data_IF_850485259357
#
_entry.id   IF_850485259357
#
_cell.length_a   1.000
_cell.length_b   1.000
_cell.length_c   1.000
_cell.angle_alpha   90.00
_cell.angle_beta   90.00
_cell.angle_gamma   90.00
#
_symmetry.space_group_name_H-M   'P 1'
#
loop_
_entity.id
_entity.type
_entity.pdbx_description
1 polymer ?
#
# COMPACT_ATOMS: atom_id res chain seq x y z
N UNK A 1 -3.07 14.44 -2.84
CA UNK A 1 -2.94 14.37 -3.91
C UNK A 1 -3.74 15.32 -4.58
N UNK A 2 -5.03 15.70 -4.15
CA UNK A 2 -5.87 16.51 -5.19
C UNK A 2 -5.54 17.63 -5.37
N UNK A 3 -4.90 18.43 -4.36
CA UNK A 3 -4.43 19.55 -4.17
C UNK A 3 -3.06 19.75 -5.70
N UNK A 4 -2.16 18.27 -5.76
CA UNK A 4 -1.04 18.57 -6.55
C UNK A 4 -1.59 17.92 -7.97
N UNK A 5 -2.95 17.72 -8.19
CA UNK A 5 -3.52 17.19 -9.64
C UNK A 5 -3.80 18.78 -10.12
N UNK A 6 -3.80 20.05 -9.39
CA UNK A 6 -4.32 21.30 -9.89
C UNK A 6 -5.83 21.05 -10.67
N UNK A 7 -6.87 19.93 -10.50
CA UNK A 7 -7.56 19.61 -11.24
C UNK A 7 -7.92 19.00 -12.54
N UNK A 8 -6.63 18.47 -12.61
CA UNK A 8 -6.58 17.46 -14.27
C UNK A 8 -6.22 16.39 -14.12
N UNK A 9 -6.95 15.42 -14.61
CA UNK A 9 -7.40 13.82 -14.64
C UNK A 9 -8.34 13.71 -13.73
N UNK A 10 -8.28 12.26 -13.07
CA UNK A 10 -9.25 11.78 -11.97
C UNK A 10 -8.53 11.07 -11.38
N UNK A 11 -9.18 11.39 -10.34
CA UNK A 11 -8.60 10.92 -8.56
C UNK A 11 -9.77 9.97 -8.49
N UNK A 12 -9.12 8.58 -8.15
CA UNK A 12 -10.12 6.97 -7.89
C UNK A 12 -9.73 7.08 -6.20
N UNK A 13 -10.86 7.14 -5.51
CA UNK A 13 -10.55 7.23 -3.74
C UNK A 13 -11.75 5.72 -3.34
N UNK A 14 -10.54 4.51 -3.39
CA UNK A 14 -11.49 3.68 -2.96
C UNK A 14 -11.47 3.40 -1.63
N UNK A 15 -12.41 2.96 -0.51
CA UNK A 15 -12.36 2.61 0.42
C UNK A 15 -13.48 1.46 0.88
N UNK A 16 -12.83 0.45 1.01
CA UNK A 16 -13.79 -0.83 1.44
C UNK A 16 -15.06 -0.92 2.27
N UNK A 17 -14.90 -0.14 3.32
CA UNK A 17 -15.82 -0.31 4.39
C UNK A 17 -16.90 0.86 3.88
N UNK A 18 -18.01 0.64 3.89
CA UNK A 18 -19.00 1.24 3.37
C UNK A 18 -19.04 2.69 4.38
N UNK A 19 -19.32 2.50 5.64
CA UNK A 19 -19.51 3.63 6.54
C UNK A 19 -18.51 4.12 6.56
N UNK A 20 -16.94 4.08 6.24
CA UNK A 20 -15.82 4.78 5.87
C UNK A 20 -15.81 5.36 4.46
N UNK A 21 -16.13 4.76 3.29
CA UNK A 21 -16.54 5.34 2.27
C UNK A 21 -17.62 6.24 1.90
N UNK A 22 -18.82 6.64 2.68
CA UNK A 22 -19.31 7.97 3.22
C UNK A 22 -18.53 8.79 3.83
N UNK A 23 -18.01 8.57 4.90
CA UNK A 23 -16.78 9.99 5.52
C UNK A 23 -15.75 10.22 4.21
N UNK A 24 -15.68 9.45 3.09
CA UNK A 24 -14.58 10.07 2.67
C UNK A 24 -15.27 10.74 1.61
N UNK A 25 -16.50 10.02 0.91
CA UNK A 25 -17.30 11.03 0.03
C UNK A 25 -17.53 12.19 0.47
N UNK A 26 -17.85 12.55 2.22
CA UNK A 26 -18.24 13.96 2.66
C UNK A 26 -17.29 14.65 2.72
N UNK A 27 -16.23 13.96 2.85
CA UNK A 27 -14.77 14.78 3.16
C UNK A 27 -14.06 15.36 1.58
N UNK A 28 -14.84 14.79 0.76
CA UNK A 28 -14.22 14.97 -0.89
C UNK A 28 -14.89 16.03 -1.16
N UNK A 29 -16.52 16.28 -0.83
CA UNK A 29 -17.56 16.92 -1.44
C UNK A 29 -17.15 18.74 -0.29
N UNK A 30 -16.76 18.22 0.75
CA UNK A 30 -16.50 19.35 1.65
C UNK A 30 -15.11 20.25 1.10
N UNK A 31 -14.27 19.52 0.98
CA UNK A 31 -13.53 20.12 0.13
C UNK A 31 -13.17 20.75 -1.45
N UNK A 32 -14.13 20.38 -1.78
CA UNK A 32 -14.52 21.04 -3.11
C UNK A 32 -13.49 19.82 -4.55
N UNK A 33 -13.48 18.95 -4.31
CA UNK A 33 -12.76 18.54 -4.93
C UNK A 33 -13.38 17.99 -6.50
N UNK A 34 -13.26 18.40 -7.72
CA UNK A 34 -14.26 18.56 -8.48
C UNK A 34 -14.09 17.10 -9.51
N UNK A 35 -12.56 16.83 -9.25
CA UNK A 35 -11.91 15.41 -10.05
C UNK A 35 -11.72 14.24 -9.46
N UNK A 36 -12.88 14.00 -8.39
CA UNK A 36 -12.65 12.80 -7.78
C UNK A 36 -13.58 12.31 -7.65
N UNK A 37 -13.52 10.69 -7.91
CA UNK A 37 -14.30 9.39 -8.12
C UNK A 37 -14.15 8.66 -6.70
N UNK A 38 -15.06 8.67 -5.65
CA UNK A 38 -15.19 8.41 -4.77
C UNK A 38 -16.07 6.26 -4.63
N UNK A 39 -15.68 5.36 -4.24
CA UNK A 39 -15.67 4.42 -4.79
C UNK A 39 -15.63 3.11 -3.59
N UNK A 40 -16.52 2.26 -3.54
CA UNK A 40 -16.36 1.49 -1.93
C UNK A 40 -16.42 0.12 -2.99
N UNK A 41 -15.50 -0.45 -3.21
CA UNK A 41 -15.33 -1.65 -3.82
C UNK A 41 -14.08 -2.74 -2.92
N UNK A 42 -13.90 -3.74 -3.47
CA UNK A 42 -12.45 -4.63 -3.51
C UNK A 42 -11.41 -4.45 -4.52
N UNK A 43 -10.36 -4.39 -4.10
CA UNK A 43 -9.76 -3.82 -4.99
C UNK A 43 -9.24 -5.05 -6.22
N UNK A 44 -10.20 -6.53 -6.07
CA UNK A 44 -9.66 -6.87 -7.65
C UNK A 44 -11.04 -6.65 -8.04
N UNK A 45 -12.24 -6.21 -7.64
CA UNK A 45 -13.38 -5.68 -8.39
C UNK A 45 -12.90 -4.35 -9.13
N UNK A 46 -12.00 -3.65 -8.31
CA UNK A 46 -11.09 -2.19 -9.43
C UNK A 46 -10.16 -2.21 -10.34
N UNK A 47 -9.50 -3.40 -10.51
CA UNK A 47 -8.74 -4.56 -11.24
C UNK A 47 -9.27 -4.87 -12.48
N UNK A 48 -10.85 -5.45 -12.17
CA UNK A 48 -11.38 -5.80 -13.33
C UNK A 48 -11.92 -4.44 -14.45
N UNK A 49 -11.98 -3.83 -13.39
CA UNK A 49 -12.85 -2.50 -14.55
C UNK A 49 -11.50 -1.40 -14.60
N UNK A 50 -10.58 -1.49 -14.33
CA UNK A 50 -9.22 -0.22 -14.38
C UNK A 50 -8.29 -0.84 -14.85
N UNK A 51 -8.32 -2.14 -15.59
CA UNK A 51 -7.23 -2.57 -16.35
C UNK A 51 -6.11 -1.54 -17.08
N UNK A 52 -4.83 -2.04 -16.68
CA UNK A 52 -3.62 -0.66 -17.15
C UNK A 52 -3.94 0.33 -17.23
N UNK A 53 -4.86 1.01 -16.31
CA UNK A 53 -5.72 2.26 -16.24
C UNK A 53 -5.11 3.65 -15.75
N UNK A 54 -4.13 3.65 -14.48
CA UNK A 54 -3.71 4.73 -13.94
C UNK A 54 -2.47 4.56 -13.87
N UNK A 55 -2.02 6.40 -14.12
CA UNK A 55 -0.48 6.60 -14.26
C UNK A 55 0.40 6.61 -12.74
N UNK A 56 -0.44 6.62 -11.80
CA UNK A 56 0.02 6.39 -10.40
C UNK A 56 -1.21 5.67 -9.45
N UNK A 57 -0.58 4.95 -8.57
CA UNK A 57 -1.46 4.14 -7.15
C UNK A 57 -0.37 4.30 -6.03
N UNK A 58 -1.74 4.94 -5.13
CA UNK A 58 -0.83 4.73 -3.86
C UNK A 58 -1.84 3.37 -3.08
N UNK A 59 -1.12 2.77 -2.23
CA UNK A 59 -1.85 1.96 -1.38
C UNK A 59 -1.27 1.98 0.08
N UNK A 60 -2.34 2.82 0.72
CA UNK A 60 -2.06 3.06 1.90
C UNK A 60 -3.14 1.65 2.77
N UNK A 61 -2.04 0.74 2.85
CA UNK A 61 -2.40 -0.87 3.44
C UNK A 61 -3.44 -0.83 4.27
N UNK A 62 -4.09 -1.73 4.23
CA UNK A 62 -4.38 -2.58 6.03
C UNK A 62 -2.90 -3.36 6.47
N UNK A 63 -2.84 -2.72 7.90
CA UNK A 63 -1.57 -3.64 8.36
C UNK A 63 -2.01 -3.90 9.95
N UNK A 64 -1.28 -4.61 10.45
CA UNK A 64 -1.09 -4.68 11.94
C UNK A 64 -1.28 -3.60 12.86
N UNK A 65 -1.09 -2.49 12.69
CA UNK A 65 -1.08 -1.08 13.57
C UNK A 65 -0.21 -1.13 13.95
N UNK A 66 0.79 -1.33 14.40
CA UNK A 66 1.87 -1.12 15.50
C UNK A 66 1.80 0.68 15.71
N UNK A 67 1.78 1.34 14.79
CA UNK A 67 2.18 3.21 14.85
C UNK A 67 0.94 3.65 15.26
N UNK A 68 0.13 2.98 15.33
CA UNK A 68 -1.27 3.43 16.46
C UNK A 68 -1.23 2.73 17.91
N UNK A 69 -0.13 2.12 18.19
CA UNK A 69 -0.72 2.15 19.78
C UNK A 69 -0.51 2.81 20.81
N UNK A 70 -0.23 4.28 20.47
CA UNK A 70 -0.14 5.55 21.08
C UNK A 70 -1.07 6.04 21.26
N UNK A 71 -2.57 5.50 20.50
CA UNK A 71 -3.52 6.58 19.90
C UNK A 71 -5.18 5.74 20.13
N UNK A 72 -4.25 4.60 19.92
CA UNK A 72 -5.28 3.38 20.01
C UNK A 72 -4.87 2.16 21.21
N UNK A 73 -5.54 2.01 22.42
CA UNK A 73 -5.57 0.90 23.27
C UNK A 73 -5.89 -0.31 22.42
N UNK A 74 -7.36 -0.27 21.88
CA UNK A 74 -7.58 -1.50 21.66
C UNK A 74 -6.68 -2.43 20.42
N UNK A 75 -5.90 -0.99 19.58
CA UNK A 75 -4.89 -2.03 18.92
C UNK A 75 -4.17 -2.93 19.45
N UNK A 76 -3.62 -2.24 20.57
CA UNK A 76 -2.57 -3.59 21.39
C UNK A 76 -3.31 -4.53 21.55
N UNK A 77 -4.31 -4.87 22.07
CA UNK A 77 -5.23 -5.76 22.33
C UNK A 77 -5.43 -6.95 21.29
N UNK A 78 -5.57 -6.37 20.18
CA UNK A 78 -6.06 -6.79 18.61
C UNK A 78 -4.47 -7.31 17.96
N UNK A 79 -3.06 -6.66 18.18
CA UNK A 79 -2.22 -7.16 17.96
C UNK A 79 -1.62 -8.87 18.03
N UNK A 80 -1.05 -9.18 17.11
CA UNK A 80 -0.19 -10.76 16.93
C UNK A 80 0.15 -10.71 16.06
N UNK A 81 1.18 -11.48 16.33
CA UNK A 81 2.20 -12.33 15.22
C UNK A 81 1.45 -13.17 13.91
N UNK A 82 -0.06 -13.76 14.59
CA UNK A 82 -0.81 -13.94 13.32
C UNK A 82 -1.49 -13.35 13.00
N UNK A 83 -1.93 -11.99 13.02
CA UNK A 83 -2.84 -10.87 12.95
C UNK A 83 -1.74 -10.47 11.12
N UNK A 84 -0.26 -10.15 12.29
CA UNK A 84 0.80 -9.62 11.09
C UNK A 84 0.69 -10.49 9.59
N UNK A 85 0.66 -11.58 9.86
CA UNK A 85 1.01 -12.86 9.09
C UNK A 85 -0.44 -12.74 7.73
N UNK A 86 -1.89 -12.36 8.37
CA UNK A 86 -2.76 -11.98 7.81
C UNK A 86 -2.95 -10.85 7.10
N UNK A 87 -2.20 -9.75 8.05
CA UNK A 87 -2.00 -8.43 7.06
C UNK A 87 -1.40 -8.65 5.68
N UNK A 88 -0.34 -9.39 6.09
CA UNK A 88 0.79 -9.83 4.93
C UNK A 88 0.43 -9.79 3.44
N UNK A 89 -0.52 -11.40 4.05
CA UNK A 89 -0.97 -11.81 2.64
C UNK A 89 -2.23 -11.08 2.46
N UNK A 90 -2.92 -9.80 2.67
CA UNK A 90 -3.89 -9.43 2.13
C UNK A 90 -3.22 -8.06 1.36
N UNK A 91 -2.07 -7.40 1.86
CA UNK A 91 -0.95 -6.40 1.09
C UNK A 91 -0.48 -7.14 -0.26
N UNK A 92 -0.08 -8.53 -0.06
CA UNK A 92 0.11 -9.02 -1.17
C UNK A 92 -0.74 -9.31 -2.51
N UNK A 93 -2.46 -9.72 -1.74
CA UNK A 93 -3.44 -9.48 -2.90
C UNK A 93 -3.50 -8.65 -3.57
N UNK A 94 -3.71 -6.85 -2.46
CA UNK A 94 -3.78 -6.19 -2.87
C UNK A 94 -2.71 -5.36 -3.69
N UNK A 95 -1.24 -5.65 -3.69
CA UNK A 95 -0.45 -5.18 -4.44
C UNK A 95 -0.57 -5.94 -6.09
N UNK A 96 -0.78 -7.31 -5.99
CA UNK A 96 -0.88 -7.73 -7.37
C UNK A 96 -2.19 -7.52 -8.13
N UNK A 97 -2.84 -6.75 -7.90
CA UNK A 97 -4.38 -6.09 -8.08
C UNK A 97 -4.24 -4.70 -8.73
N UNK A 98 -3.23 -4.44 -7.39
CA UNK A 98 -2.65 -2.63 -7.79
C UNK A 98 -1.75 -2.69 -9.38
N UNK A 99 -0.82 -3.71 -9.20
CA UNK A 99 -0.11 -3.77 -10.29
C UNK A 99 -0.68 -3.86 -11.74
N UNK A 100 -1.86 -4.81 -11.84
CA UNK A 100 -2.47 -5.29 -12.57
C UNK A 100 -2.95 -3.41 -13.20
N UNK A 101 -3.70 -2.33 -12.65
CA UNK A 101 -4.37 -1.41 -12.45
C UNK A 101 -3.33 -0.70 -13.42
N UNK A 102 -2.24 -0.52 -13.13
CA UNK A 102 -1.36 0.26 -12.87
C UNK A 102 -1.06 -0.06 -15.12
N UNK A 103 -0.50 1.38 -15.63
CA UNK A 103 -0.03 1.30 -16.85
C UNK A 103 1.02 1.20 -16.96
N UNK A 104 1.96 0.68 -17.95
CA UNK A 104 3.43 0.51 -18.27
C UNK A 104 3.89 1.87 -17.90
N UNK A 105 4.88 2.02 -17.38
CA UNK A 105 5.52 3.43 -16.59
C UNK A 105 4.78 3.96 -15.50
N UNK A 106 3.78 3.46 -14.75
CA UNK A 106 3.16 4.00 -13.94
C UNK A 106 4.10 3.87 -12.86
N UNK A 107 4.02 5.00 -11.72
CA UNK A 107 4.32 4.45 -10.08
C UNK A 107 3.43 4.14 -9.37
N UNK A 108 3.71 2.87 -8.35
CA UNK A 108 3.06 2.50 -7.41
C UNK A 108 3.61 3.28 -6.01
N UNK A 109 2.70 3.54 -5.43
CA UNK A 109 3.42 3.97 -3.69
C UNK A 109 2.38 2.64 -3.25
N UNK A 110 3.47 2.39 -1.96
CA UNK A 110 3.03 1.55 -0.79
C UNK A 110 3.36 1.78 0.33
N UNK A 111 2.25 2.15 1.23
CA UNK A 111 2.62 2.75 2.41
C UNK A 111 1.71 1.74 3.39
N UNK A 112 2.34 1.75 4.82
CA UNK A 112 1.66 1.35 6.18
C UNK A 112 1.74 2.04 7.42
N UNK A 113 1.54 1.63 8.24
CA UNK A 113 1.91 2.25 10.33
C UNK A 113 1.97 1.25 10.87
N UNK A 114 2.76 0.10 10.16
CA UNK A 114 3.21 -0.75 11.08
C UNK A 114 5.02 -0.86 11.00
N UNK A 115 5.59 -1.32 12.15
CA UNK A 115 7.08 -1.55 11.80
C UNK A 115 7.05 -3.15 11.86
N UNK A 116 6.60 -4.47 11.66
CA UNK A 116 6.60 -5.55 11.03
C UNK A 116 7.28 -5.11 9.82
N UNK A 117 8.39 -6.30 9.97
CA UNK A 117 9.27 -6.37 8.45
C UNK A 117 8.91 -7.37 7.58
N UNK A 118 7.45 -8.28 7.75
CA UNK A 118 7.11 -8.95 7.21
C UNK A 118 6.27 -8.17 5.93
N UNK A 119 5.33 -6.85 6.55
CA UNK A 119 4.50 -6.44 6.30
C UNK A 119 4.87 -4.89 5.26
N UNK A 120 6.14 -4.77 5.83
CA UNK A 120 7.10 -3.72 4.68
C UNK A 120 8.29 -4.26 3.84
N UNK A 121 9.36 -4.49 4.38
CA UNK A 121 10.16 -4.99 3.27
C UNK A 121 9.84 -6.69 3.23
N UNK A 122 9.34 -7.47 3.73
CA UNK A 122 9.03 -8.81 3.16
C UNK A 122 7.79 -8.77 2.04
N UNK A 123 6.70 -7.56 2.30
CA UNK A 123 5.53 -7.63 1.25
C UNK A 123 6.41 -6.85 -0.06
N UNK A 124 7.50 -5.86 0.31
CA UNK A 124 8.07 -5.52 -1.52
C UNK A 124 9.17 -6.53 -1.85
N UNK A 125 9.86 -7.17 -0.81
CA UNK A 125 10.58 -8.19 -1.79
C UNK A 125 9.36 -9.63 -2.32
N UNK A 126 8.65 -9.84 -1.78
CA UNK A 126 7.25 -11.03 -2.26
C UNK A 126 6.92 -10.48 -3.75
N UNK A 127 6.13 -9.10 -3.49
CA UNK A 127 6.14 -8.28 -4.72
C UNK A 127 7.04 -8.35 -5.94
N UNK A 128 8.65 -7.65 -5.68
CA UNK A 128 9.08 -7.99 -6.70
C UNK A 128 9.44 -9.18 -7.57
N UNK A 129 9.47 -10.18 -6.19
CA UNK A 129 9.55 -11.50 -6.98
C UNK A 129 8.45 -12.02 -8.17
N UNK A 130 6.75 -11.43 -7.52
CA UNK A 130 5.78 -12.01 -8.76
C UNK A 130 5.94 -11.29 -9.55
N UNK A 131 6.73 -9.69 -10.11
CA UNK A 131 6.38 -8.71 -10.53
C UNK A 131 7.59 -8.45 -10.81
N UNK A 132 8.45 -9.18 -11.67
CA UNK A 132 9.99 -8.57 -12.06
C UNK A 132 9.97 -7.65 -12.76
N UNK A 133 8.83 -7.21 -13.94
CA UNK A 133 8.77 -5.61 -14.52
C UNK A 133 8.99 -4.42 -13.94
N UNK A 134 8.85 -4.69 -12.14
CA UNK A 134 9.07 -3.47 -11.62
C UNK A 134 10.09 -3.70 -11.15
N UNK A 135 10.68 -2.25 -10.74
CA UNK A 135 11.74 -1.85 -9.88
C UNK A 135 11.49 -1.09 -8.68
N UNK A 136 12.15 -0.68 -8.07
CA UNK A 136 12.14 0.24 -6.72
C UNK A 136 12.86 1.45 -7.41
N UNK A 137 11.94 2.61 -6.96
CA UNK A 137 12.45 4.19 -7.51
C UNK A 137 12.95 4.54 -5.85
N UNK A 138 14.52 5.19 -5.99
CA UNK A 138 14.60 5.62 -5.07
C UNK A 138 14.23 7.04 -4.27
N UNK A 139 13.98 7.28 -3.00
CA UNK A 139 13.03 8.25 -2.76
C UNK A 139 13.85 9.38 -2.24
N UNK A 140 14.06 10.60 -2.05
CA UNK A 140 14.75 11.45 -1.34
C UNK A 140 14.32 11.46 -0.07
N UNK A 141 15.54 11.51 0.82
CA UNK A 141 15.13 11.20 2.05
C UNK A 141 15.34 12.49 2.91
N UNK A 142 14.35 12.70 3.80
CA UNK A 142 14.05 13.91 4.60
C UNK A 142 14.91 13.84 6.22
N UNK A 143 14.74 14.94 6.55
CA UNK A 143 15.17 14.70 8.23
C UNK A 143 14.39 13.80 8.57
N UNK A 144 14.46 12.48 9.60
CA UNK A 144 13.74 11.88 10.35
C UNK A 144 13.14 10.70 9.70
N UNK A 145 13.73 10.68 8.31
CA UNK A 145 13.63 9.37 7.24
C UNK A 145 14.73 8.26 7.28
N UNK A 146 14.69 7.73 7.35
CA UNK A 146 16.10 6.18 7.12
C UNK A 146 15.44 5.34 6.33
N UNK A 147 16.19 4.68 5.51
CA UNK A 147 16.17 3.89 4.36
C UNK A 147 15.66 2.49 4.98
N UNK A 148 14.98 1.79 4.50
CA UNK A 148 14.57 0.42 5.01
C UNK A 148 16.23 -0.63 5.54
N UNK A 149 15.48 -1.64 5.69
CA UNK A 149 16.76 -2.81 6.12
C UNK A 149 15.92 -3.68 5.61
N UNK A 150 16.96 -3.69 3.93
CA UNK A 150 16.55 -5.79 3.02
C UNK A 150 16.99 -6.78 4.01
N UNK A 151 17.64 -6.97 4.69
CA UNK A 151 17.84 -7.95 5.69
C UNK A 151 16.81 -8.22 6.79
N UNK A 152 15.71 -7.26 6.72
CA UNK A 152 14.72 -7.94 6.84
C UNK A 152 13.48 -8.22 6.76
N UNK A 153 13.63 -8.29 5.05
CA UNK A 153 12.52 -9.10 4.18
C UNK A 153 12.01 -10.56 4.55
N UNK A 154 12.78 -10.83 5.15
CA UNK A 154 12.77 -12.34 5.25
C UNK A 154 12.88 -13.19 7.20
N UNK A 155 12.97 -11.58 7.77
CA UNK A 155 13.36 -12.44 9.28
C UNK A 155 11.68 -12.48 9.61
N UNK A 156 11.90 -13.80 10.61
CA UNK A 156 11.15 -14.82 10.57
C UNK A 156 10.82 -15.69 10.17
N UNK A 157 10.55 -15.65 8.87
CA UNK A 157 10.55 -16.94 7.95
C UNK A 157 11.40 -18.08 7.67
N UNK A 158 11.31 -19.37 7.34
CA UNK A 158 12.60 -20.49 7.41
C UNK A 158 12.89 -19.83 5.91
N UNK A 159 13.97 -19.45 6.07
CA UNK A 159 15.32 -18.46 5.10
C UNK A 159 16.07 -19.46 4.50
N UNK A 160 15.01 -20.21 2.99
CA UNK A 160 15.45 -20.57 2.34
C UNK A 160 15.39 -19.29 1.13
N UNK A 161 14.87 -18.32 1.11
CA UNK A 161 14.90 -17.43 0.02
C UNK A 161 16.04 -16.92 0.06
N UNK A 162 16.76 -16.67 -1.13
CA UNK A 162 17.72 -16.54 -1.60
C UNK A 162 17.88 -15.04 -2.06
N UNK A 163 18.15 -14.10 -1.02
CA UNK A 163 18.08 -12.25 -1.28
C UNK A 163 19.30 -11.75 -1.95
N UNK A 164 20.47 -12.30 -2.12
CA UNK A 164 21.64 -12.06 -2.47
C UNK A 164 21.64 -11.42 -3.78
N UNK A 165 20.03 -11.34 -4.82
CA UNK A 165 19.99 -10.62 -5.78
C UNK A 165 19.00 -9.63 -5.50
N UNK A 166 18.69 -9.17 -4.27
CA UNK A 166 17.66 -8.04 -4.65
C UNK A 166 18.34 -6.78 -3.79
N UNK A 167 18.52 -5.79 -4.98
CA UNK A 167 19.02 -5.14 -4.57
C UNK A 167 17.90 -3.93 -4.09
N UNK A 168 17.71 -4.00 -2.21
CA UNK A 168 16.72 -2.91 -2.09
C UNK A 168 17.40 -1.55 -1.54
N UNK A 169 18.51 -1.14 -2.57
CA UNK A 169 19.21 0.04 -2.42
C UNK A 169 18.16 1.43 -1.77
#
# INVERSE_FOLDING_TARGET
>A
IAASMQGQGILVCNEIHPARAKILAENVERMGIPNALVTNETAAKLADIFDEYFDRILVDAPCSGEGMFRKNEEACDEWSLANVRLCAQRQDEILDHAASMLRAGGRLVYSTCTFAPAENEGSMARFLMRHPDFTLEEVPLYEGMSRGVPQWAFYGEDSDVDVSGMHLE
#
